data_IF_534260399237
#
_entry.id   IF_534260399237
#
_cell.length_a   1.000
_cell.length_b   1.000
_cell.length_c   1.000
_cell.angle_alpha   90.00
_cell.angle_beta   90.00
_cell.angle_gamma   90.00
#
_symmetry.space_group_name_H-M   'P 1'
#
loop_
_entity.id
_entity.type
_entity.pdbx_description
1 polymer ?
#
# COMPACT_ATOMS: atom_id res chain seq x y z
N UNK A 1 -14.08 -6.90 -11.30
CA UNK A 1 -12.77 -6.16 -10.62
C UNK A 1 -12.55 -7.31 -9.52
N UNK A 2 -11.08 -7.71 -9.55
CA UNK A 2 -9.93 -8.36 -8.92
C UNK A 2 -9.79 -7.68 -7.54
N UNK A 3 -9.49 -8.03 -6.50
CA UNK A 3 -9.58 -7.31 -5.33
C UNK A 3 -9.31 -7.92 -3.93
N UNK A 4 -9.60 -7.70 -2.74
CA UNK A 4 -9.10 -7.90 -1.43
C UNK A 4 -9.83 -6.96 -0.84
N UNK A 5 -10.51 -7.43 0.89
CA UNK A 5 -10.80 -6.77 1.50
C UNK A 5 -9.64 -6.61 2.93
N UNK A 6 -10.10 -5.40 3.42
CA UNK A 6 -9.42 -5.46 4.40
C UNK A 6 -9.51 -3.84 5.01
N UNK A 7 -9.09 -3.77 6.60
CA UNK A 7 -9.37 -2.77 6.90
C UNK A 7 -8.86 -1.47 6.65
N UNK A 8 -9.86 -0.72 6.18
CA UNK A 8 -9.20 0.77 5.71
C UNK A 8 -7.83 1.66 6.34
N UNK A 9 -8.06 1.34 7.57
CA UNK A 9 -6.91 2.61 8.08
C UNK A 9 -5.58 1.36 7.69
N UNK A 10 -5.38 -0.26 8.09
CA UNK A 10 -4.49 -0.90 7.88
C UNK A 10 -3.98 -0.74 6.23
N UNK A 11 -4.88 -0.45 5.72
CA UNK A 11 -4.91 -0.19 3.90
C UNK A 11 -4.09 0.94 3.83
N UNK A 12 -4.63 2.25 4.22
CA UNK A 12 -4.05 4.09 4.30
C UNK A 12 -2.53 3.13 4.75
N UNK A 13 -2.43 2.60 6.10
CA UNK A 13 -0.86 2.58 6.29
C UNK A 13 -0.26 1.87 5.44
N UNK A 14 -0.81 0.73 4.80
CA UNK A 14 0.20 0.32 3.86
C UNK A 14 0.85 1.07 2.50
N UNK A 15 -0.58 1.75 1.90
CA UNK A 15 -0.06 3.09 0.86
C UNK A 15 0.91 3.77 1.33
N UNK A 16 0.66 4.25 2.18
CA UNK A 16 1.66 5.32 3.12
C UNK A 16 2.99 5.12 2.85
N UNK A 17 3.27 3.80 3.23
CA UNK A 17 4.45 2.72 3.37
C UNK A 17 4.99 2.26 2.13
N UNK A 18 4.28 2.16 0.95
CA UNK A 18 4.61 2.10 -0.25
C UNK A 18 5.23 3.22 -0.93
N UNK A 19 4.39 4.19 -0.62
CA UNK A 19 5.02 5.51 -1.22
C UNK A 19 6.62 5.33 -0.51
N UNK A 20 7.02 5.06 0.17
CA UNK A 20 8.43 5.62 1.16
C UNK A 20 9.58 4.60 0.19
N UNK A 21 8.68 3.39 -0.78
CA UNK A 21 9.42 2.61 -1.24
C UNK A 21 9.76 2.37 -2.76
N UNK A 22 9.30 3.70 -3.09
CA UNK A 22 9.40 4.37 -4.75
C UNK A 22 10.36 5.28 -4.62
N UNK A 23 11.29 5.11 -5.18
CA UNK A 23 12.75 5.88 -6.03
C UNK A 23 12.15 7.36 -5.98
N UNK A 24 13.41 8.43 -5.41
CA UNK A 24 12.78 9.77 -5.57
C UNK A 24 12.81 10.17 -6.68
N UNK A 25 11.52 10.38 -7.27
CA UNK A 25 11.52 10.40 -9.04
C UNK A 25 12.09 11.97 -9.47
N UNK A 26 12.77 11.67 -10.48
CA UNK A 26 13.55 12.91 -11.15
C UNK A 26 12.95 13.76 -11.79
N UNK A 27 11.73 13.51 -12.28
CA UNK A 27 10.55 14.70 -12.54
C UNK A 27 8.88 14.68 -11.85
N UNK A 28 8.27 15.81 -12.26
CA UNK A 28 7.11 15.68 -11.89
C UNK A 28 6.29 14.61 -13.20
N UNK A 29 6.51 14.41 -14.28
CA UNK A 29 6.41 13.30 -15.54
C UNK A 29 6.69 11.74 -15.00
N UNK A 30 7.10 11.45 -14.38
CA UNK A 30 7.61 10.67 -13.53
C UNK A 30 7.01 9.32 -13.71
N UNK A 31 6.51 7.90 -14.12
CA UNK A 31 5.73 7.40 -13.66
C UNK A 31 5.98 7.15 -12.34
N UNK A 32 7.05 7.42 -11.18
CA UNK A 32 7.47 7.20 -9.75
C UNK A 32 6.92 8.35 -8.86
N UNK A 33 6.61 9.19 -9.85
CA UNK A 33 6.31 10.45 -9.10
C UNK A 33 4.71 10.60 -8.96
N UNK A 34 3.56 9.87 -10.00
CA UNK A 34 2.66 9.79 -10.28
C UNK A 34 1.79 8.80 -8.92
N UNK A 35 2.74 7.71 -9.43
CA UNK A 35 1.97 6.14 -8.05
C UNK A 35 2.26 6.97 -6.74
N UNK A 36 3.43 7.30 -6.53
CA UNK A 36 3.62 7.98 -5.43
C UNK A 36 2.82 8.72 -4.75
N UNK A 37 2.68 9.90 -5.49
CA UNK A 37 1.42 10.89 -5.23
C UNK A 37 0.01 10.58 -5.41
N UNK A 38 -0.64 9.43 -5.90
CA UNK A 38 -1.95 9.07 -5.82
C UNK A 38 -1.93 7.99 -4.09
N UNK A 39 -0.73 7.34 -4.42
CA UNK A 39 -0.81 6.46 -3.15
C UNK A 39 -0.93 7.36 -1.57
N UNK A 40 0.17 8.44 -1.39
CA UNK A 40 -0.13 9.95 -0.18
C UNK A 40 -1.20 10.36 -0.38
N UNK A 41 -2.13 10.56 -1.31
CA UNK A 41 -3.44 11.20 -1.64
C UNK A 41 -4.16 10.02 -0.91
N UNK A 42 -4.46 8.88 -1.12
CA UNK A 42 -5.36 7.84 -1.04
C UNK A 42 -5.37 7.66 0.56
N UNK A 43 -3.88 7.41 1.37
CA UNK A 43 -3.25 7.38 2.62
C UNK A 43 -4.18 8.67 3.53
N UNK A 44 -4.73 9.77 3.11
CA UNK A 44 -4.96 10.67 4.02
C UNK A 44 -6.03 11.06 4.87
N UNK A 45 -7.08 9.57 5.17
CA UNK A 45 -8.30 9.79 5.38
C UNK A 45 -9.26 9.88 4.09
N UNK A 46 -10.68 9.26 4.29
CA UNK A 46 -11.72 9.59 3.75
C UNK A 46 -11.59 9.09 2.13
N UNK A 47 -10.43 8.56 1.64
CA UNK A 47 -10.87 7.34 0.86
C UNK A 47 -12.07 6.37 1.08
N UNK A 48 -13.16 6.24 0.50
CA UNK A 48 -14.47 5.96 0.42
C UNK A 48 -14.22 4.93 -1.36
N UNK A 49 -13.36 3.75 -1.50
CA UNK A 49 -13.53 3.30 -2.79
C UNK A 49 -12.50 2.01 -2.45
N UNK A 50 -12.85 0.91 -3.47
CA UNK A 50 -11.87 -0.32 -3.46
C UNK A 50 -10.44 -0.29 -3.76
N UNK A 51 -9.04 -1.07 -3.33
CA UNK A 51 -7.88 -1.38 -3.20
C UNK A 51 -7.34 -0.28 -4.91
N UNK A 52 -5.94 0.04 -4.33
CA UNK A 52 -5.78 1.54 -4.92
C UNK A 52 -6.25 2.07 -5.98
N UNK A 53 -6.51 3.37 -6.03
CA UNK A 53 -6.91 4.50 -7.25
C UNK A 53 -5.78 4.51 -8.02
N UNK A 54 -5.97 3.57 -9.48
CA UNK A 54 -5.33 3.28 -10.43
C UNK A 54 -3.80 2.65 -10.51
N UNK A 55 -4.31 1.75 -9.44
CA UNK A 55 -3.42 0.38 -9.33
C UNK A 55 -3.15 -0.20 -10.91
N UNK A 56 -4.77 -0.64 -11.27
CA UNK A 56 -5.20 -1.24 -12.71
C UNK A 56 -4.28 -0.81 -13.81
N UNK A 57 -4.31 0.66 -13.46
CA UNK A 57 -3.95 1.73 -14.74
C UNK A 57 -2.38 1.49 -15.39
N UNK A 58 -1.81 2.06 -13.60
CA UNK A 58 -0.17 2.13 -13.08
C UNK A 58 0.67 0.41 -13.50
N UNK A 59 -0.80 -0.67 -13.48
CA UNK A 59 0.15 -2.04 -13.78
C UNK A 59 -0.34 -2.03 -15.34
N UNK A 60 -0.83 -1.41 -16.41
CA UNK A 60 -1.16 -1.72 -17.73
C UNK A 60 0.43 -1.48 -18.14
N UNK A 61 0.96 -0.91 -17.96
CA UNK A 61 2.40 -0.51 -18.61
C UNK A 61 3.48 -1.20 -17.49
N UNK A 62 4.29 -1.68 -18.87
CA UNK A 62 6.16 -2.21 -17.80
C UNK A 62 6.32 -1.78 -16.94
N UNK A 63 6.63 -0.49 -17.20
CA UNK A 63 7.34 0.22 -16.26
C UNK A 63 6.78 0.73 -15.21
N UNK A 64 5.81 1.21 -15.13
CA UNK A 64 4.38 1.02 -13.90
C UNK A 64 4.48 0.11 -12.91
N UNK A 65 4.41 -1.06 -13.59
CA UNK A 65 3.98 -2.53 -13.08
C UNK A 65 5.53 -2.71 -12.57
N UNK A 66 6.91 -2.52 -12.94
CA UNK A 66 8.22 -2.64 -12.25
C UNK A 66 8.34 -1.77 -11.13
N UNK A 67 7.98 -0.69 -10.89
CA UNK A 67 8.07 0.04 -9.74
C UNK A 67 7.30 0.00 -8.69
N UNK A 68 5.76 -0.57 -9.21
CA UNK A 68 5.21 -0.70 -8.31
C UNK A 68 5.81 -2.21 -7.18
N UNK A 69 5.76 -3.07 -8.15
CA UNK A 69 6.48 -4.92 -8.14
C UNK A 69 7.82 -4.36 -6.98
N UNK A 70 8.80 -3.32 -7.45
CA UNK A 70 9.69 -3.05 -6.51
C UNK A 70 9.54 -2.31 -5.38
N UNK A 71 8.79 -1.29 -4.97
CA UNK A 71 8.08 -1.03 -3.93
C UNK A 71 7.30 -1.94 -3.36
N UNK A 72 6.48 -2.96 -3.71
CA UNK A 72 5.40 -3.94 -2.81
C UNK A 72 7.02 -4.99 -2.34
N UNK A 73 7.87 -5.41 -3.07
CA UNK A 73 8.98 -6.22 -2.85
C UNK A 73 9.66 -5.79 -1.26
N UNK A 74 10.21 -4.31 -1.89
CA UNK A 74 11.23 -3.55 -0.70
C UNK A 74 10.28 -3.64 0.98
N UNK A 75 8.94 -3.30 0.50
CA UNK A 75 8.23 -3.32 1.63
C UNK A 75 7.85 -4.45 2.42
N UNK A 76 7.70 -5.55 1.23
CA UNK A 76 6.98 -7.16 2.45
C UNK A 76 8.28 -7.74 3.09
N UNK A 77 9.65 -7.26 2.16
CA UNK A 77 10.85 -7.74 2.68
C UNK A 77 10.86 -7.39 4.27
N UNK A 78 10.71 -5.79 4.22
CA UNK A 78 11.03 -4.99 5.38
C UNK A 78 9.65 -5.59 6.38
N UNK A 79 9.09 -5.41 6.21
CA UNK A 79 7.63 -6.34 7.26
C UNK A 79 7.89 -7.57 7.92
N UNK A 80 7.97 -8.69 6.75
CA UNK A 80 8.80 -9.82 7.19
C UNK A 80 9.50 -9.66 7.80
N UNK A 81 10.90 -8.81 8.24
CA UNK A 81 11.96 -8.37 9.30
C UNK A 81 11.58 -8.30 10.47
N UNK A 82 10.34 -7.32 10.46
CA UNK A 82 9.61 -7.20 11.84
C UNK A 82 9.35 -8.44 13.04
N UNK A 83 9.92 -7.68 14.12
CA UNK A 83 9.48 -8.69 15.23
C UNK A 83 8.85 -8.40 16.31
N UNK A 84 8.72 -7.10 16.56
CA UNK A 84 8.02 -5.97 16.97
C UNK A 84 6.45 -5.43 16.34
N UNK A 85 5.16 -5.39 17.26
CA UNK A 85 4.56 -4.35 17.19
C UNK A 85 5.22 -2.71 16.38
N UNK A 86 4.47 -2.16 15.19
CA UNK A 86 4.75 -0.92 15.03
C UNK A 86 3.71 -0.17 16.22
N UNK A 87 4.20 1.07 17.08
CA UNK A 87 4.13 1.52 17.61
C UNK A 87 3.31 2.33 17.06
N UNK A 88 2.18 2.58 17.98
CA UNK A 88 0.86 3.71 17.21
C UNK A 88 1.59 5.27 17.60
N UNK A 89 2.92 5.13 18.41
CA UNK A 89 3.28 6.69 18.50
C UNK A 89 3.88 7.09 17.18
N UNK A 90 4.47 6.40 16.50
CA UNK A 90 5.24 6.20 15.06
C UNK A 90 4.14 6.67 14.21
N UNK A 91 3.30 6.07 14.54
CA UNK A 91 2.03 6.38 13.56
C UNK A 91 1.71 7.65 13.33
N UNK A 92 1.27 8.35 14.53
CA UNK A 92 1.14 9.89 14.85
C UNK A 92 1.97 10.59 14.17
N UNK A 93 3.46 10.36 14.41
CA UNK A 93 4.85 11.21 14.14
C UNK A 93 4.92 11.15 12.16
N UNK A 94 3.51 9.89 11.72
CA UNK A 94 3.12 10.30 10.51
C UNK A 94 2.18 10.79 9.91
N UNK A 95 1.60 11.56 11.06
CA UNK A 95 0.26 12.28 10.69
C UNK A 95 -1.18 11.52 10.19
N UNK A 96 -0.89 9.84 11.14
CA UNK A 96 -1.93 9.74 11.52
C UNK A 96 -2.94 9.46 13.11
N UNK A 97 -3.14 11.01 12.44
CA UNK A 97 -3.50 11.48 14.66
C UNK A 97 -4.84 11.07 15.04
N UNK A 98 -5.93 10.59 14.22
CA UNK A 98 -6.88 9.94 14.80
C UNK A 98 -7.56 8.66 14.81
N UNK A 99 -6.93 7.40 14.02
CA UNK A 99 -7.20 6.14 13.86
C UNK A 99 -6.23 5.73 14.43
N UNK A 100 -5.14 5.45 15.14
CA UNK A 100 -4.62 4.62 15.89
C UNK A 100 -4.38 4.97 17.29
N UNK A 101 -4.89 4.14 18.36
CA UNK A 101 -4.85 4.10 20.06
C UNK A 101 -4.08 3.00 20.54
N UNK A 102 -3.92 2.16 19.61
CA UNK A 102 -3.29 0.56 19.81
C UNK A 102 -1.80 0.16 18.57
N UNK A 103 -0.97 -0.30 19.20
CA UNK A 103 0.21 -0.77 18.48
C UNK A 103 -0.48 -1.83 16.98
N UNK A 104 0.03 -1.63 16.07
CA UNK A 104 -0.31 -2.15 15.04
C UNK A 104 -0.13 -4.02 15.18
N UNK A 105 0.13 -4.74 15.27
CA UNK A 105 0.13 -6.69 14.88
C UNK A 105 1.10 -6.35 13.50
N UNK A 106 2.36 -7.06 13.91
CA UNK A 106 3.27 -6.95 12.50
C UNK A 106 2.31 -8.18 11.64
N UNK A 107 1.76 -9.16 12.16
CA UNK A 107 0.77 -10.09 11.05
C UNK A 107 -0.33 -9.21 10.58
N UNK A 108 -1.14 -8.51 11.00
CA UNK A 108 -1.90 -7.57 10.01
C UNK A 108 -1.05 -7.18 9.15
N UNK A 109 -0.43 -6.63 8.96
CA UNK A 109 0.15 -5.73 7.96
C UNK A 109 1.03 -7.29 6.66
N UNK A 110 1.45 -8.34 7.39
CA UNK A 110 2.25 -9.59 6.75
C UNK A 110 0.92 -9.80 6.17
N UNK A 111 -0.42 -10.16 6.34
CA UNK A 111 -1.87 -10.28 5.68
C UNK A 111 -1.80 -9.43 4.19
N UNK A 112 -1.80 -7.98 4.51
CA UNK A 112 -1.48 -7.29 3.86
C UNK A 112 -0.79 -7.58 2.22
N UNK A 113 0.63 -7.62 2.80
CA UNK A 113 1.54 -7.76 2.27
C UNK A 113 1.31 -9.07 1.39
N UNK A 114 0.98 -10.30 1.74
CA UNK A 114 0.09 -11.20 0.66
C UNK A 114 -0.65 -10.99 -0.23
N UNK A 115 -1.76 -10.47 0.29
CA UNK A 115 -2.79 -10.12 -0.54
C UNK A 115 -2.47 -9.34 -1.44
N UNK A 116 -1.82 -8.51 -1.43
CA UNK A 116 -0.92 -7.37 -2.48
C UNK A 116 0.06 -8.29 -3.56
N UNK A 117 1.10 -9.10 -3.12
CA UNK A 117 1.54 -10.15 -4.36
C UNK A 117 0.41 -10.93 -4.65
N UNK A 118 -0.59 -11.57 -4.03
CA UNK A 118 -1.38 -12.15 -4.67
C UNK A 118 -2.08 -11.53 -5.82
N UNK A 119 -2.65 -10.51 -5.67
CA UNK A 119 -3.08 -9.20 -7.02
C UNK A 119 -2.36 -9.27 -7.72
N UNK A 120 -0.89 -8.57 -7.33
CA UNK A 120 -0.18 -8.58 -8.78
C UNK A 120 0.41 -9.57 -9.38
N UNK A 121 0.27 -10.81 -9.04
CA UNK A 121 0.85 -11.74 -9.24
C UNK A 121 -1.01 -12.70 -10.41
N UNK A 122 -2.02 -11.95 -10.32
CA UNK A 122 -2.93 -11.96 -10.71
C UNK A 122 -3.59 -13.54 -10.09
N UNK A 123 -3.13 -13.95 -8.82
CA UNK A 123 -3.75 -14.86 -8.28
C UNK A 123 -4.90 -14.83 -7.63
N UNK A 124 -5.15 -13.87 -7.40
CA UNK A 124 -6.31 -13.19 -6.64
C UNK A 124 -7.46 -13.90 -7.81
N UNK A 125 -8.61 -14.02 -7.57
CA UNK A 125 -9.92 -14.69 -8.35
C UNK A 125 -11.19 -13.83 -8.15
N UNK A 126 -11.01 -13.48 -6.93
CA UNK A 126 -12.52 -13.05 -6.31
C UNK A 126 -13.05 -12.20 -6.75
N UNK A 127 -14.29 -12.46 -7.20
CA UNK A 127 -15.39 -11.47 -8.00
C UNK A 127 -16.54 -10.53 -6.33
N UNK A 128 -15.93 -9.53 -6.67
CA UNK A 128 -16.72 -8.94 -5.43
C UNK A 128 -17.93 -9.10 -5.84
N UNK A 129 -18.72 -9.81 -4.81
CA UNK A 129 -20.00 -9.55 -5.07
C UNK A 129 -20.49 -8.59 -4.05
N UNK A 130 -21.41 -7.79 -4.36
CA UNK A 130 -21.87 -6.90 -3.78
C UNK A 130 -22.73 -6.72 -2.38
#
# INVERSE_FOLDING_TARGET
MVGFWANDSLLELWLRLLALHIDEPSSASDYGHKIRTQWLLASKHHFVGAVPHDLEEFTATTEGFDIVRKAVNSLSRMINQLDQPIQYQTLKLMGFDALWSKDIAVDELQEIALKFDDLLESRIFTVASD
#
